data_IF_385360067816
#
_entry.id   IF_385360067816
#
_cell.length_a   1.000
_cell.length_b   1.000
_cell.length_c   1.000
_cell.angle_alpha   90.00
_cell.angle_beta   90.00
_cell.angle_gamma   90.00
#
_symmetry.space_group_name_H-M   'P 1'
#
loop_
_entity.id
_entity.type
_entity.pdbx_description
1 polymer ?
#
# COMPACT_ATOMS: atom_id res chain seq x y z
N UNK A 1 -49.50 -50.56 -22.12
CA UNK A 1 -48.52 -50.91 -22.38
C UNK A 1 -47.77 -49.22 -22.49
N UNK A 2 -47.17 -48.35 -21.77
CA UNK A 2 -46.18 -47.36 -22.04
C UNK A 2 -45.82 -47.15 -20.41
N UNK A 3 -44.66 -48.09 -19.98
CA UNK A 3 -43.74 -47.22 -19.13
C UNK A 3 -42.83 -46.43 -19.05
N UNK A 4 -43.63 -45.26 -19.47
CA UNK A 4 -42.57 -43.63 -20.31
C UNK A 4 -43.02 -43.00 -19.37
N UNK A 5 -42.15 -42.55 -18.03
CA UNK A 5 -42.27 -41.41 -17.16
C UNK A 5 -41.51 -41.44 -16.29
N UNK A 6 -40.82 -42.29 -15.79
CA UNK A 6 -39.91 -42.27 -14.36
C UNK A 6 -38.13 -42.03 -14.95
N UNK A 7 -37.70 -42.93 -15.69
CA UNK A 7 -36.34 -42.82 -15.99
C UNK A 7 -35.52 -41.73 -16.43
N UNK A 8 -36.53 -40.94 -17.10
CA UNK A 8 -35.77 -39.81 -18.25
C UNK A 8 -35.47 -38.65 -17.46
N UNK A 9 -36.83 -38.57 -16.36
CA UNK A 9 -36.02 -37.30 -15.07
C UNK A 9 -35.33 -37.35 -14.40
N UNK A 10 -35.20 -38.39 -13.64
CA UNK A 10 -33.78 -38.77 -13.38
C UNK A 10 -32.09 -38.47 -13.79
N UNK A 11 -32.43 -39.02 -15.25
CA UNK A 11 -31.19 -38.84 -16.11
C UNK A 11 -30.95 -37.09 -16.25
N UNK A 12 -31.74 -36.76 -16.90
CA UNK A 12 -31.76 -35.33 -16.71
C UNK A 12 -31.62 -34.47 -15.37
N UNK A 13 -31.98 -35.02 -14.48
CA UNK A 13 -31.52 -34.00 -13.09
C UNK A 13 -29.99 -34.76 -12.83
N UNK A 14 -29.70 -35.32 -12.99
CA UNK A 14 -28.02 -35.99 -13.01
C UNK A 14 -27.37 -35.36 -13.96
N UNK A 15 -27.72 -34.97 -14.92
CA UNK A 15 -26.70 -33.99 -15.97
C UNK A 15 -26.81 -32.43 -15.49
N UNK A 16 -27.97 -32.15 -14.93
CA UNK A 16 -28.52 -30.90 -14.39
C UNK A 16 -27.16 -30.11 -13.56
N UNK A 17 -27.29 -31.56 -12.55
CA UNK A 17 -25.91 -31.36 -11.14
C UNK A 17 -24.87 -30.88 -11.46
N UNK A 18 -24.75 -32.08 -12.63
CA UNK A 18 -22.93 -32.19 -12.92
C UNK A 18 -22.69 -30.72 -14.15
N UNK A 19 -23.48 -30.24 -14.47
CA UNK A 19 -23.13 -28.91 -15.41
C UNK A 19 -22.96 -27.62 -14.50
N UNK A 20 -24.21 -27.76 -13.37
CA UNK A 20 -23.92 -26.97 -12.28
C UNK A 20 -22.77 -26.88 -11.27
N UNK A 21 -21.94 -28.09 -11.04
CA UNK A 21 -20.54 -28.20 -10.13
C UNK A 21 -19.18 -28.32 -11.28
N UNK A 22 -19.46 -27.81 -12.14
CA UNK A 22 -18.19 -27.56 -13.10
C UNK A 22 -18.26 -26.27 -13.69
N UNK A 23 -19.40 -25.32 -13.21
CA UNK A 23 -19.17 -23.54 -12.82
C UNK A 23 -18.73 -23.20 -11.84
N UNK A 24 -18.76 -23.69 -10.98
CA UNK A 24 -18.28 -22.91 -9.35
C UNK A 24 -17.13 -22.93 -9.19
N UNK A 25 -15.44 -22.82 -10.10
CA UNK A 25 -14.57 -22.73 -9.73
C UNK A 25 -14.10 -21.32 -10.62
N UNK A 26 -14.45 -20.34 -9.79
CA UNK A 26 -13.83 -19.19 -10.28
C UNK A 26 -12.42 -19.17 -9.90
N UNK A 27 -11.21 -19.17 -10.64
CA UNK A 27 -9.79 -19.25 -10.29
C UNK A 27 -9.66 -17.92 -9.27
N UNK A 28 -9.40 -18.13 -8.57
CA UNK A 28 -9.08 -16.82 -7.16
C UNK A 28 -8.46 -15.96 -8.12
N UNK A 29 -9.05 -14.58 -8.80
CA UNK A 29 -7.98 -14.05 -9.51
C UNK A 29 -6.85 -13.48 -8.60
N UNK A 30 -5.63 -13.77 -8.92
CA UNK A 30 -4.72 -13.36 -8.26
C UNK A 30 -4.82 -12.20 -7.83
N UNK A 31 -4.97 -11.52 -6.58
CA UNK A 31 -4.59 -9.78 -6.58
C UNK A 31 -3.55 -9.17 -7.03
N UNK A 32 -3.55 -8.60 -8.17
CA UNK A 32 -2.97 -7.64 -9.13
C UNK A 32 -1.88 -7.22 -7.51
N UNK A 33 -0.15 -6.92 -8.02
CA UNK A 33 0.37 -6.41 -7.20
C UNK A 33 0.47 -5.27 -7.31
N UNK A 34 0.35 -4.34 -6.68
CA UNK A 34 0.07 -3.10 -6.68
C UNK A 34 1.20 -2.23 -7.29
N UNK A 35 1.25 -1.13 -7.97
CA UNK A 35 2.17 -0.49 -8.49
C UNK A 35 2.88 0.08 -7.33
N UNK A 36 2.41 0.43 -6.13
CA UNK A 36 3.43 1.14 -4.87
C UNK A 36 2.94 0.28 -3.85
N UNK A 37 3.78 -0.07 -3.20
CA UNK A 37 3.49 -0.63 -1.71
C UNK A 37 4.15 -0.15 -0.66
N UNK A 38 3.85 -0.06 0.55
CA UNK A 38 4.24 1.12 2.04
C UNK A 38 4.48 0.31 2.70
N UNK A 39 5.47 0.11 3.89
CA UNK A 39 5.88 -0.36 4.53
C UNK A 39 6.05 0.55 5.79
N UNK A 40 6.04 0.59 7.09
CA UNK A 40 6.77 1.27 8.09
C UNK A 40 7.47 0.52 9.16
N UNK A 41 8.51 0.91 9.57
CA UNK A 41 9.33 -0.14 10.59
C UNK A 41 8.45 -0.94 12.39
N UNK A 42 7.10 0.64 12.33
CA UNK A 42 6.78 0.07 13.58
C UNK A 42 5.30 0.76 13.47
N UNK A 43 4.19 0.75 14.06
CA UNK A 43 2.80 1.35 13.80
C UNK A 43 2.71 2.26 14.93
N UNK A 44 3.57 1.71 15.66
CA UNK A 44 3.32 2.97 17.32
C UNK A 44 4.75 3.65 17.70
N UNK A 45 4.45 4.75 17.83
CA UNK A 45 5.62 5.46 18.13
C UNK A 45 5.72 6.72 19.75
N UNK A 46 7.16 7.15 20.20
CA UNK A 46 6.54 7.76 21.65
C UNK A 46 7.32 9.30 20.33
N UNK A 47 6.90 11.00 21.59
CA UNK A 47 7.43 11.72 20.94
C UNK A 47 8.94 11.61 21.09
N UNK A 48 9.59 12.19 20.37
CA UNK A 48 10.84 12.16 19.96
C UNK A 48 11.57 10.98 19.20
N UNK A 49 11.10 9.59 18.96
CA UNK A 49 11.21 8.79 17.94
C UNK A 49 11.63 8.82 16.85
N UNK A 50 12.39 8.28 16.31
CA UNK A 50 12.16 7.90 14.75
C UNK A 50 10.95 6.81 14.27
N UNK A 51 10.46 7.24 12.87
CA UNK A 51 9.54 5.69 12.45
C UNK A 51 9.99 6.32 10.58
N UNK A 52 10.47 4.87 10.13
CA UNK A 52 10.87 5.14 8.90
C UNK A 52 10.09 4.32 7.85
N UNK A 53 9.52 5.22 6.85
CA UNK A 53 8.54 4.56 5.68
C UNK A 53 9.08 4.15 4.68
N UNK A 54 9.23 2.81 4.26
CA UNK A 54 9.79 2.04 2.75
C UNK A 54 8.20 2.50 1.74
N UNK A 55 8.87 2.76 0.88
CA UNK A 55 8.13 2.67 -0.79
C UNK A 55 8.69 1.55 -1.57
N UNK A 56 7.59 0.79 -1.96
CA UNK A 56 8.28 0.32 -3.26
C UNK A 56 7.31 0.58 -4.43
N UNK A 57 7.94 0.94 -5.07
CA UNK A 57 7.19 1.00 -6.75
C UNK A 57 7.50 0.01 -7.60
N UNK A 58 6.82 -0.69 -7.99
CA UNK A 58 7.07 -1.59 -8.92
C UNK A 58 6.66 -1.70 -10.38
N UNK A 59 6.89 -2.12 -11.37
CA UNK A 59 6.62 -1.86 -13.09
C UNK A 59 5.44 -3.13 -13.21
N UNK A 60 4.17 -2.76 -12.59
CA UNK A 60 2.99 -4.00 -12.98
C UNK A 60 2.87 -4.06 -14.47
N UNK A 61 3.13 -3.45 -15.98
CA UNK A 61 3.01 -2.97 -16.67
C UNK A 61 3.54 -4.62 -17.77
N UNK A 62 3.64 -5.04 -18.99
CA UNK A 62 3.87 -5.87 -20.04
C UNK A 62 4.90 -5.16 -20.44
N UNK A 63 5.33 -3.51 -20.57
CA UNK A 63 6.57 -2.79 -21.14
C UNK A 63 7.20 -2.50 -20.52
N UNK A 64 8.21 -1.60 -20.87
CA UNK A 64 9.01 -0.69 -19.79
C UNK A 64 7.85 0.57 -20.11
N UNK A 65 8.25 0.88 -18.49
CA UNK A 65 7.80 2.46 -18.08
C UNK A 65 8.82 3.49 -18.84
N UNK A 66 7.94 4.42 -19.61
CA UNK A 66 8.64 5.58 -19.90
C UNK A 66 8.34 6.75 -19.15
N UNK A 67 7.69 6.81 -17.96
CA UNK A 67 7.22 8.09 -17.14
C UNK A 67 6.23 7.57 -16.25
N UNK A 68 6.86 8.53 -15.29
CA UNK A 68 6.35 8.43 -13.66
C UNK A 68 5.95 9.58 -12.86
N UNK A 69 4.82 9.88 -12.83
CA UNK A 69 4.61 11.06 -12.09
C UNK A 69 4.20 10.03 -10.67
N UNK A 70 4.65 11.04 -9.43
CA UNK A 70 4.59 10.49 -7.68
C UNK A 70 3.98 11.58 -6.97
N UNK A 71 3.31 11.30 -6.33
CA UNK A 71 3.09 12.14 -4.80
C UNK A 71 3.39 11.80 -3.29
N UNK A 72 3.88 12.71 -2.95
CA UNK A 72 3.58 12.25 -1.35
C UNK A 72 3.19 13.19 -0.29
N UNK A 73 2.29 12.71 0.06
CA UNK A 73 1.49 13.58 1.16
C UNK A 73 1.13 13.31 2.21
N UNK A 74 0.98 14.11 3.73
CA UNK A 74 0.20 13.59 4.97
C UNK A 74 -1.11 13.50 3.94
N UNK A 75 -2.28 13.04 5.08
CA UNK A 75 -3.35 12.47 5.14
C UNK A 75 -4.40 13.58 5.70
N UNK A 76 -5.69 13.57 5.45
CA UNK A 76 -6.28 14.97 6.10
C UNK A 76 -6.45 14.90 7.26
N UNK A 77 -6.15 13.72 8.00
CA UNK A 77 -5.99 13.38 9.41
C UNK A 77 -4.91 14.17 10.36
N UNK A 78 -3.77 13.73 9.67
CA UNK A 78 -2.33 13.91 9.66
C UNK A 78 -2.18 15.67 9.54
N UNK A 79 -2.41 16.11 8.40
CA UNK A 79 -2.51 17.61 8.26
C UNK A 79 -3.05 18.54 9.24
N UNK A 80 -4.57 18.27 9.68
CA UNK A 80 -5.81 19.00 10.10
C UNK A 80 -5.10 19.07 11.59
N UNK A 81 -4.44 18.30 12.29
CA UNK A 81 -4.39 17.71 13.97
C UNK A 81 -3.49 18.94 14.46
N UNK A 82 -3.97 20.12 15.06
CA UNK A 82 -2.74 20.98 15.32
C UNK A 82 -1.70 20.76 16.49
N UNK A 83 -1.85 19.48 16.94
CA UNK A 83 -1.51 18.93 18.09
C UNK A 83 -0.26 17.96 18.02
N UNK A 84 -0.53 17.47 16.45
CA UNK A 84 0.42 16.18 15.81
C UNK A 84 1.68 16.54 15.12
N UNK A 85 2.68 16.40 15.74
CA UNK A 85 4.22 16.71 14.83
C UNK A 85 4.96 15.90 15.04
N UNK A 86 5.53 16.43 13.46
CA UNK A 86 6.49 15.42 13.04
C UNK A 86 7.81 16.54 12.30
N UNK A 87 8.63 15.86 11.89
CA UNK A 87 9.57 16.34 10.60
C UNK A 87 10.44 15.17 10.23
N UNK A 88 10.48 15.45 8.84
CA UNK A 88 10.98 14.50 8.14
C UNK A 88 12.96 14.89 8.13
N UNK A 89 13.47 13.36 8.42
CA UNK A 89 15.08 13.38 8.44
C UNK A 89 15.71 12.68 7.51
N UNK A 90 15.64 12.09 6.65
CA UNK A 90 16.35 11.24 5.47
C UNK A 90 15.17 10.94 4.76
N UNK A 91 16.18 10.91 3.35
CA UNK A 91 15.45 10.12 2.15
C UNK A 91 16.56 9.61 1.74
N UNK A 92 16.36 8.33 1.35
CA UNK A 92 17.46 7.65 0.42
C UNK A 92 16.60 5.92 -0.51
N UNK A 93 17.57 6.10 -1.71
CA UNK A 93 16.67 5.55 -2.51
C UNK A 93 17.95 4.45 -3.56
N UNK A 94 17.06 3.72 -3.99
CA UNK A 94 17.64 2.92 -4.90
C UNK A 94 18.28 3.64 -5.94
N UNK A 95 19.64 3.12 -6.70
CA UNK A 95 20.18 3.71 -7.90
C UNK A 95 18.84 4.35 -9.14
N UNK A 96 19.44 5.10 -9.33
CA UNK A 96 18.21 5.65 -10.73
C UNK A 96 17.10 6.33 -9.90
N UNK A 97 17.08 6.88 -8.61
CA UNK A 97 15.80 7.43 -8.13
C UNK A 97 16.10 8.76 -7.32
N UNK A 98 16.33 9.24 -7.71
CA UNK A 98 16.58 10.58 -6.67
C UNK A 98 15.14 10.74 -5.90
N UNK A 99 15.58 11.26 -4.30
CA UNK A 99 14.56 11.36 -3.49
C UNK A 99 14.38 12.67 -2.46
N UNK A 100 13.28 13.09 -2.50
CA UNK A 100 13.79 14.04 -1.46
C UNK A 100 12.29 14.23 -0.06
N UNK A 101 12.65 14.33 0.91
CA UNK A 101 12.07 13.70 2.24
C UNK A 101 10.89 14.60 2.45
N UNK A 102 9.44 13.78 2.42
CA UNK A 102 8.46 14.31 2.46
C UNK A 102 7.64 15.07 1.39
N UNK A 103 8.35 14.63 0.07
CA UNK A 103 7.76 15.32 -1.12
C UNK A 103 7.69 14.11 -2.24
N UNK A 104 8.53 12.27 -1.84
CA UNK A 104 8.61 11.59 -2.32
C UNK A 104 10.18 11.60 -3.46
N UNK A 105 9.35 10.64 -4.49
CA UNK A 105 10.52 10.51 -5.37
C UNK A 105 10.22 10.40 -6.66
N UNK A 106 11.63 10.73 -7.62
CA UNK A 106 11.30 10.56 -9.21
C UNK A 106 12.09 10.06 -9.62
N UNK A 107 12.11 8.86 -10.35
CA UNK A 107 11.99 7.85 -11.41
C UNK A 107 13.07 8.28 -12.57
N UNK A 108 14.13 8.01 -12.73
CA UNK A 108 14.81 7.39 -13.96
C UNK A 108 14.30 5.79 -14.40
N UNK A 109 13.87 6.49 -15.70
CA UNK A 109 13.37 5.70 -16.86
C UNK A 109 13.98 5.23 -18.37
N UNK A 110 14.23 3.83 -18.50
CA UNK A 110 13.27 3.48 -18.67
C UNK A 110 13.55 2.19 -17.26
N UNK A 111 12.20 1.54 -16.49
CA UNK A 111 12.18 0.90 -15.90
C UNK A 111 11.38 -0.73 -16.42
N UNK A 112 12.05 -1.76 -16.73
CA UNK A 112 11.50 -2.99 -17.15
C UNK A 112 10.72 -3.34 -16.58
N UNK A 113 9.62 -3.80 -17.25
CA UNK A 113 8.68 -4.82 -16.70
C UNK A 113 8.54 -5.74 -15.22
N UNK A 114 7.94 -5.81 -14.33
CA UNK A 114 8.33 -6.36 -13.16
C UNK A 114 9.65 -5.71 -12.36
N UNK A 115 10.56 -5.10 -12.85
CA UNK A 115 11.34 -4.39 -12.28
C UNK A 115 11.02 -3.25 -10.83
N UNK A 116 11.97 -3.24 -9.85
CA UNK A 116 11.00 -2.70 -8.37
C UNK A 116 12.00 -1.48 -8.53
N UNK A 117 11.48 -0.24 -7.75
CA UNK A 117 12.81 0.63 -7.38
C UNK A 117 12.00 0.92 -5.74
N UNK A 118 12.92 1.31 -4.92
CA UNK A 118 12.57 1.44 -3.36
C UNK A 118 13.17 2.69 -3.00
N UNK A 119 12.85 3.64 -2.06
CA UNK A 119 12.56 4.35 -1.46
C UNK A 119 12.28 4.66 0.11
N UNK A 120 13.14 5.03 1.40
CA UNK A 120 13.18 5.18 2.23
C UNK A 120 13.26 5.91 3.19
N UNK A 121 12.22 6.98 3.44
CA UNK A 121 11.81 8.22 4.25
C UNK A 121 12.30 7.62 5.80
N UNK A 122 12.60 8.69 6.59
CA UNK A 122 12.68 8.62 7.96
C UNK A 122 12.28 10.21 8.43
N UNK A 123 11.04 9.68 9.12
CA UNK A 123 10.51 11.25 9.97
C UNK A 123 10.65 11.46 11.28
N UNK A 124 10.98 12.09 12.43
CA UNK A 124 10.96 12.18 13.60
C UNK A 124 9.83 12.41 14.46
N UNK A 125 9.04 11.98 15.13
CA UNK A 125 7.93 12.68 15.95
C UNK A 125 8.44 13.84 16.98
N UNK A 126 7.67 14.72 16.57
CA UNK A 126 7.99 15.95 17.83
C UNK A 126 7.94 15.80 18.93
N UNK A 127 8.93 16.33 19.89
CA UNK A 127 9.03 15.67 21.18
C UNK A 127 7.82 16.40 22.46
N UNK A 128 6.82 17.30 21.58
CA UNK A 128 6.42 18.06 21.96
C UNK A 128 4.74 17.86 21.19
N UNK A 129 4.75 16.62 20.46
CA UNK A 129 3.94 16.01 19.59
C UNK A 129 2.60 15.47 20.67
N UNK A 130 0.89 15.68 20.39
CA UNK A 130 0.45 14.85 20.99
C UNK A 130 0.50 13.58 21.06
N UNK A 131 -0.18 13.07 22.07
CA UNK A 131 -0.47 11.43 21.58
C UNK A 131 -1.71 10.73 21.23
N UNK A 132 -2.06 9.48 20.98
CA UNK A 132 -3.32 9.42 21.15
C UNK A 132 -3.66 9.15 19.50
N UNK A 133 -5.04 10.10 18.89
CA UNK A 133 -5.49 10.41 17.44
C UNK A 133 -5.31 11.69 17.39
N UNK A 134 -4.92 12.11 16.18
CA UNK A 134 -5.11 11.12 14.67
C UNK A 134 -3.38 10.34 14.78
N UNK A 135 -4.05 9.59 14.01
CA UNK A 135 -2.58 8.73 13.69
C UNK A 135 -2.07 9.63 12.51
N UNK A 136 -0.76 9.59 12.51
CA UNK A 136 0.66 10.08 11.43
C UNK A 136 0.57 8.77 10.34
N UNK A 137 -0.25 9.61 9.19
CA UNK A 137 -0.49 8.40 7.63
C UNK A 137 0.15 9.59 6.93
N UNK A 138 0.41 8.78 5.27
CA UNK A 138 0.92 9.79 4.60
C UNK A 138 0.08 8.59 3.09
N UNK A 139 0.23 9.39 1.94
CA UNK A 139 -0.54 8.54 0.93
C UNK A 139 0.18 9.13 -0.21
N UNK A 140 0.01 8.92 -1.09
CA UNK A 140 1.08 8.84 -2.86
C UNK A 140 -0.13 8.30 -3.66
N UNK A 141 -0.32 9.30 -4.60
CA UNK A 141 -0.80 9.07 -6.21
C UNK A 141 0.28 8.95 -6.79
N UNK A 142 0.07 7.80 -7.64
CA UNK A 142 1.05 7.51 -8.81
C UNK A 142 0.39 7.93 -10.08
N UNK A 143 1.08 7.91 -11.16
CA UNK A 143 0.78 8.02 -12.81
C UNK A 143 1.77 7.09 -13.35
N UNK A 144 1.04 6.15 -14.27
CA UNK A 144 2.64 5.45 -15.11
C UNK A 144 2.21 5.52 -16.45
N UNK A 145 3.33 6.04 -17.22
CA UNK A 145 2.67 5.63 -18.41
C UNK A 145 4.09 4.40 -19.05
N UNK A 146 3.81 3.46 -20.14
CA UNK A 146 3.99 2.50 -20.63
C UNK A 146 5.20 3.02 -22.00
N UNK A 147 5.72 2.10 -22.45
CA UNK A 147 5.99 1.73 -23.90
C UNK A 147 4.86 1.45 -24.80
N UNK A 148 5.26 1.42 -26.37
CA UNK A 148 4.59 0.45 -27.01
C UNK A 148 2.99 0.24 -27.30
N UNK A 149 2.52 1.67 -26.65
CA UNK A 149 1.38 1.82 -26.60
C UNK A 149 0.43 1.37 -25.23
N UNK A 150 1.22 0.55 -24.40
CA UNK A 150 0.20 0.23 -23.41
C UNK A 150 -0.58 1.21 -22.67
N UNK A 151 -1.79 0.94 -22.43
CA UNK A 151 -2.38 2.40 -21.72
C UNK A 151 -1.82 2.47 -20.27
N UNK A 152 -1.67 3.80 -19.73
CA UNK A 152 -1.01 4.24 -18.80
C UNK A 152 -1.96 3.80 -17.29
N UNK A 153 -1.29 3.58 -16.39
CA UNK A 153 -1.47 3.20 -14.64
C UNK A 153 -2.08 3.91 -13.55
N UNK A 154 -3.05 4.28 -13.09
CA UNK A 154 -2.76 5.44 -11.75
C UNK A 154 -3.68 4.64 -10.77
N UNK A 155 -3.14 4.91 -9.35
CA UNK A 155 -3.89 4.44 -8.36
C UNK A 155 -3.35 5.76 -7.03
N UNK A 156 -4.03 5.42 -5.99
CA UNK A 156 -3.81 6.07 -4.67
C UNK A 156 -3.60 5.29 -3.65
N UNK A 157 -2.19 5.10 -3.09
CA UNK A 157 -1.75 4.26 -2.07
C UNK A 157 -1.64 4.63 -0.83
N UNK A 158 -1.61 4.08 0.30
CA UNK A 158 -1.55 4.94 1.75
C UNK A 158 -0.67 3.91 2.48
N UNK A 159 0.02 4.91 3.53
CA UNK A 159 1.39 4.31 4.26
C UNK A 159 0.32 3.45 5.27
N UNK A 160 0.78 2.57 5.81
CA UNK A 160 0.21 2.03 7.02
C UNK A 160 0.65 3.27 8.37
N UNK A 161 -0.47 3.57 8.63
CA UNK A 161 -0.81 4.55 10.18
C UNK A 161 -0.26 4.46 11.09
N UNK A 162 0.91 5.44 11.77
CA UNK A 162 1.63 5.29 12.83
C UNK A 162 1.19 6.72 14.30
N UNK A 163 0.64 4.85 15.37
CA UNK A 163 0.01 5.99 16.50
C UNK A 163 1.30 6.37 17.21
N UNK A 164 1.14 7.76 17.48
CA UNK A 164 2.08 8.87 18.73
C UNK A 164 1.19 8.05 20.40
N UNK A 165 2.36 7.53 20.98
CA UNK A 165 2.08 6.63 22.16
C UNK A 165 2.93 7.62 23.13
N UNK A 166 2.04 7.79 24.65
CA UNK A 166 3.09 8.52 25.65
C UNK A 166 3.43 7.51 25.76
N UNK A 167 4.99 8.31 26.51
CA UNK A 167 5.81 7.31 27.24
C UNK A 167 4.86 7.22 28.77
N UNK A 168 4.60 6.29 29.82
CA UNK A 168 3.65 6.20 30.86
C UNK A 168 5.09 7.04 31.47
N UNK A 169 4.76 7.43 32.73
CA UNK A 169 5.34 8.50 33.29
C UNK A 169 5.02 6.94 34.66
N UNK A 170 6.17 6.60 35.18
CA UNK A 170 6.05 5.59 36.24
C UNK A 170 5.30 6.44 37.37
N UNK A 171 4.52 6.06 38.14
CA UNK A 171 4.22 6.68 39.25
C UNK A 171 4.61 7.24 40.41
N UNK A 172 5.13 8.31 40.52
CA UNK A 172 5.89 9.02 41.43
C UNK A 172 5.83 8.49 42.51
N UNK A 173 6.70 7.77 42.75
CA UNK A 173 7.17 6.96 44.03
C UNK A 173 7.93 5.58 43.98
N UNK A 174 7.97 5.55 42.85
CA UNK A 174 8.51 3.34 42.34
C UNK A 174 10.17 3.94 42.57
N UNK A 175 10.95 4.58 43.72
CA UNK A 175 12.05 4.13 43.68
C UNK A 175 12.40 2.73 44.30
N UNK A 176 13.33 2.26 43.88
CA UNK A 176 13.70 1.20 44.44
C UNK A 176 15.08 1.53 45.92
#
# INVERSE_FOLDING_TARGET
MSSFSRAGFAALLALVVSLLGLAGASPASAADTPALAFTVDKTQATPGSDVTVTMTFTNTGTADVRFVWQSFQPTWETSSASGLKYTWKTCTADPGVTCTAGQGATYAVPIAPGATRKVTMTYTIGADSSCGYPDVAFYSYIYTEFAGGQPAKDGTYFTPATRVICPTTPPAGAQA
#
